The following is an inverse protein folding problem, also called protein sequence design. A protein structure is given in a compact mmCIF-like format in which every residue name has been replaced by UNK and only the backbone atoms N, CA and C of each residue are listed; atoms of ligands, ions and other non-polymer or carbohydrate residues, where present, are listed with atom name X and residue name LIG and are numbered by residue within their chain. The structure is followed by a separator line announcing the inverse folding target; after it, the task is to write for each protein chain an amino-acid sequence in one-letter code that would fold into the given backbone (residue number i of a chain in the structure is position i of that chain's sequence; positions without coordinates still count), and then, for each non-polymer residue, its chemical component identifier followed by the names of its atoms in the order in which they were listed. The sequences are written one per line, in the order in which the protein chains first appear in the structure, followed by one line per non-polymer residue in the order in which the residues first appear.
data_IF_665185497684
#
_entry.id   IF_665185497684
#
_cell.length_a   1.000
_cell.length_b   1.000
_cell.length_c   1.000
_cell.angle_alpha   90.00
_cell.angle_beta   90.00
_cell.angle_gamma   90.00
#
_symmetry.space_group_name_H-M   'P 1'
#
loop_
_entity.id
_entity.type
_entity.pdbx_description
1 polymer ?
#
# COMPACT_ATOMS: atom_id res chain seq x y z
N UNK A 1 10.75 12.60 5.40
CA UNK A 1 9.62 13.26 6.43
C UNK A 1 10.53 14.44 6.26
N UNK A 2 11.45 14.96 5.57
CA UNK A 2 12.00 16.49 6.48
C UNK A 2 11.03 18.04 6.02
N UNK A 3 10.02 17.59 4.69
CA UNK A 3 9.04 18.74 4.24
C UNK A 3 7.98 18.70 4.82
N UNK A 4 7.42 18.12 5.68
CA UNK A 4 6.30 18.26 6.43
C UNK A 4 5.09 17.64 5.64
N UNK A 5 5.25 16.78 4.57
CA UNK A 5 4.15 16.13 3.64
C UNK A 5 3.91 15.05 4.23
N UNK A 6 3.58 14.97 4.92
CA UNK A 6 2.96 13.83 5.56
C UNK A 6 1.98 13.54 4.59
N UNK A 7 1.08 13.64 4.66
CA UNK A 7 -0.47 13.66 3.32
C UNK A 7 0.40 12.88 2.34
N UNK A 8 0.77 13.59 1.45
CA UNK A 8 1.97 12.90 0.06
C UNK A 8 2.85 11.59 0.75
N UNK A 9 3.45 11.74 1.53
CA UNK A 9 4.14 10.10 2.25
C UNK A 9 2.97 9.39 1.99
N UNK A 10 2.37 9.61 2.51
CA UNK A 10 1.20 8.20 2.89
C UNK A 10 0.68 7.75 1.54
N UNK A 11 0.08 9.15 0.57
CA UNK A 11 -0.38 8.76 -0.91
C UNK A 11 0.61 7.86 -1.38
N UNK A 12 1.95 8.10 -0.97
CA UNK A 12 3.09 7.42 -2.07
C UNK A 12 2.90 5.98 -1.21
N UNK A 13 3.12 5.57 0.02
CA UNK A 13 2.88 4.37 0.46
C UNK A 13 2.26 3.41 0.06
N UNK A 14 0.60 3.95 -0.51
CA UNK A 14 -0.58 3.42 -1.15
C UNK A 14 0.12 3.38 -2.51
N UNK A 15 0.23 4.00 -3.17
CA UNK A 15 0.90 3.74 -4.76
C UNK A 15 2.08 3.03 -4.80
N UNK A 16 3.14 2.57 -3.69
CA UNK A 16 4.18 1.98 -3.98
C UNK A 16 3.70 0.78 -3.78
N UNK A 17 2.92 0.53 -2.77
CA UNK A 17 2.50 -1.18 -2.65
C UNK A 17 1.52 -1.48 -3.59
N UNK A 18 0.48 -0.45 -4.03
CA UNK A 18 -0.10 -1.19 -5.41
C UNK A 18 0.89 -1.28 -6.63
N UNK A 19 1.56 -0.81 -6.55
CA UNK A 19 2.47 -1.38 -7.86
C UNK A 19 3.31 -2.87 -7.89
N UNK A 20 3.61 -3.06 -6.75
CA UNK A 20 4.52 -4.46 -5.95
C UNK A 20 3.26 -5.15 -5.89
N UNK A 21 1.91 -4.85 -5.88
CA UNK A 21 1.17 -6.33 -5.50
C UNK A 21 0.56 -6.46 -7.02
N UNK A 22 0.66 -5.19 -7.95
CA UNK A 22 0.40 -5.74 -9.29
C UNK A 22 1.40 -6.91 -10.09
N UNK A 23 2.49 -6.15 -9.37
CA UNK A 23 3.48 -7.00 -10.25
C UNK A 23 3.62 -8.56 -10.00
N UNK A 24 3.47 -8.93 -8.86
CA UNK A 24 2.54 -9.87 -7.83
C UNK A 24 1.74 -10.94 -8.72
N UNK A 25 1.04 -9.76 -8.72
CA UNK A 25 -0.32 -10.48 -9.51
C UNK A 25 0.02 -10.66 -11.09
N UNK A 26 1.23 -10.18 -11.83
CA UNK A 26 1.50 -10.45 -13.54
C UNK A 26 2.21 -11.96 -13.19
N UNK A 27 3.66 -11.67 -11.97
CA UNK A 27 4.48 -12.28 -11.95
C UNK A 27 3.68 -14.30 -11.58
N UNK A 28 2.74 -14.11 -10.83
CA UNK A 28 2.02 -15.35 -10.52
C UNK A 28 0.84 -15.37 -11.19
N UNK A 29 0.13 -14.55 -11.84
CA UNK A 29 -1.01 -15.25 -12.94
C UNK A 29 -0.54 -14.61 -14.40
N UNK A 30 0.17 -14.77 -14.60
CA UNK A 30 0.85 -15.21 -15.71
C UNK A 30 0.51 -13.78 -16.92
N UNK A 31 0.47 -14.02 -17.74
CA UNK A 31 0.40 -12.90 -19.50
C UNK A 31 -1.13 -12.12 -19.24
N UNK A 32 -2.25 -11.81 -17.96
CA UNK A 32 -3.07 -11.53 -18.19
C UNK A 32 -2.51 -10.03 -17.38
N UNK A 33 -2.94 -9.40 -18.14
CA UNK A 33 -3.10 -8.14 -17.67
C UNK A 33 -3.58 -7.54 -16.45
N UNK A 34 -2.79 -6.88 -15.54
CA UNK A 34 -3.30 -6.37 -13.68
C UNK A 34 -4.63 -5.83 -13.72
N UNK A 35 -5.68 -5.91 -13.18
CA UNK A 35 -6.79 -5.60 -13.01
C UNK A 35 -6.83 -4.19 -12.52
N UNK A 36 -7.55 -3.46 -13.18
CA UNK A 36 -7.77 -1.96 -13.11
C UNK A 36 -8.89 -1.98 -11.98
N UNK A 37 -8.00 -2.01 -10.79
CA UNK A 37 -8.39 -2.04 -9.49
C UNK A 37 -7.51 -1.44 -8.34
N UNK A 38 -7.87 -0.62 -7.03
CA UNK A 38 -7.08 -0.21 -5.95
C UNK A 38 -7.05 -0.77 -4.90
N UNK A 39 -7.79 -1.49 -4.69
CA UNK A 39 -8.08 -2.11 -2.75
C UNK A 39 -6.54 -3.07 -3.21
N UNK A 40 -5.90 -2.83 -2.03
CA UNK A 40 -4.77 -3.51 -1.98
C UNK A 40 -4.79 -4.74 -1.23
N UNK A 41 -6.20 -4.94 -0.32
CA UNK A 41 -6.08 -6.80 -0.11
C UNK A 41 -6.62 -7.41 -1.31
N UNK A 42 -7.04 -6.55 -1.85
CA UNK A 42 -8.05 -7.43 -3.09
C UNK A 42 -6.87 -7.75 -4.12
N UNK A 43 -6.06 -6.91 -4.43
CA UNK A 43 -4.45 -7.11 -5.46
C UNK A 43 -4.07 -8.24 -4.97
N UNK A 44 -3.71 -8.30 -3.86
CA UNK A 44 -2.69 -9.83 -2.37
C UNK A 44 -3.76 -11.50 -2.89
N UNK A 45 -5.09 -11.00 -2.86
CA UNK A 45 -5.95 -12.16 -3.13
C UNK A 45 -5.82 -12.72 -4.46
N UNK A 46 -5.75 -11.63 -5.50
CA UNK A 46 -5.52 -11.79 -6.83
C UNK A 46 -4.57 -12.98 -7.18
N UNK A 47 -3.69 -12.29 -6.69
CA UNK A 47 -1.94 -12.51 -6.70
C UNK A 47 -2.06 -14.33 -5.49
N UNK A 48 -2.77 -14.42 -5.08
CA UNK A 48 -2.99 -16.05 -4.00
C UNK A 48 -1.87 -15.50 -2.96
N UNK A 49 -1.40 -14.48 -2.36
CA UNK A 49 -0.67 -14.27 -1.72
C UNK A 49 -1.46 -14.48 -0.17
N UNK A 50 -0.72 -14.82 1.03
CA UNK A 50 -1.48 -15.06 2.24
C UNK A 50 -0.74 -14.01 3.08
N UNK A 51 -1.32 -13.37 2.93
CA UNK A 51 -0.63 -12.38 4.21
C UNK A 51 -1.21 -12.58 5.44
N UNK A 52 -0.48 -11.99 6.36
CA UNK A 52 -0.65 -12.27 8.37
C UNK A 52 -1.98 -11.47 8.40
N UNK A 53 -2.90 -11.29 9.34
CA UNK A 53 -3.72 -10.37 9.97
C UNK A 53 -3.32 -9.26 9.79
N UNK A 54 -2.07 -8.82 10.81
CA UNK A 54 -1.54 -7.36 10.52
C UNK A 54 -1.64 -6.83 9.11
N UNK A 55 -0.48 -7.86 8.30
CA UNK A 55 -0.76 -7.03 6.93
C UNK A 55 -1.80 -7.01 6.21
N UNK A 56 -3.28 -7.65 6.30
CA UNK A 56 -4.01 -7.62 6.04
C UNK A 56 -4.73 -6.00 6.19
N UNK A 57 -5.03 -5.92 7.88
CA UNK A 57 -4.66 -4.71 8.28
C UNK A 57 -4.60 -3.38 7.84
N UNK A 58 -3.12 -3.42 7.74
CA UNK A 58 -2.38 -2.28 7.03
C UNK A 58 -3.11 -2.33 5.66
N UNK A 59 -3.08 -3.66 4.76
CA UNK A 59 -3.43 -3.07 3.56
C UNK A 59 -4.79 -1.85 3.50
N UNK A 60 -5.69 -2.84 4.37
CA UNK A 60 -6.91 -2.40 4.33
C UNK A 60 -7.15 -0.42 4.23
N UNK A 61 -6.37 -0.51 6.21
CA UNK A 61 -5.34 1.18 6.94
C UNK A 61 -5.72 1.64 5.18
N UNK A 62 -3.85 1.51 4.28
CA UNK A 62 -3.77 2.06 3.41
C UNK A 62 -4.24 2.70 2.26
N UNK A 63 -5.72 1.31 1.97
CA UNK A 63 -6.52 1.72 0.53
C UNK A 63 -7.36 2.70 1.42
N UNK A 64 -7.64 2.55 2.47
CA UNK A 64 -8.72 3.76 2.99
C UNK A 64 -8.05 5.04 2.50
N UNK A 65 -6.58 5.31 3.29
CA UNK A 65 -6.17 6.51 3.34
C UNK A 65 -5.82 7.15 1.66
N UNK A 66 -6.25 6.05 0.61
CA UNK A 66 -5.71 6.66 -0.47
C UNK A 66 -7.15 7.43 -1.21
N UNK A 67 -8.16 7.30 -0.65
CA UNK A 67 -9.40 8.04 -0.96
C UNK A 67 -9.51 9.07 -0.51
N UNK A 68 -8.93 8.98 0.94
CA UNK A 68 -8.76 10.64 2.23
C UNK A 68 -7.65 11.38 1.58
N UNK A 69 -6.90 11.47 1.02
CA UNK A 69 -5.48 12.00 0.55
C UNK A 69 -5.97 12.56 -0.68
N UNK A 70 -6.68 12.39 -1.28
CA UNK A 70 -6.88 12.93 -2.77
C UNK A 70 -8.53 14.10 -2.92
N UNK A 71 -9.40 13.88 -1.79
CA UNK A 71 -10.45 14.96 -1.53
C UNK A 71 -9.69 15.72 -0.09
N UNK A 72 -9.10 16.51 0.04
CA UNK A 72 -8.96 17.15 1.14
C UNK A 72 -10.39 18.21 1.14
N UNK A 73 -10.89 17.95 1.78
CA UNK A 73 -11.96 19.03 2.11
C UNK A 73 -11.78 20.04 3.03
N UNK A 74 -10.52 19.92 3.73
CA UNK A 74 -10.12 20.96 5.40
C UNK A 74 -8.53 20.79 4.98
N UNK A 75 -8.23 21.15 4.72
CA UNK A 75 -6.53 21.08 4.72
C UNK A 75 -5.86 21.15 6.54
N UNK A 76 -6.63 22.17 7.52
CA UNK A 76 -6.91 22.31 8.71
C UNK A 76 -6.70 20.93 9.48
N UNK A 77 -7.82 20.21 9.02
CA UNK A 77 -7.90 18.94 9.72
C UNK A 77 -7.44 17.91 9.16
N UNK A 78 -6.80 17.53 7.98
CA UNK A 78 -5.95 16.76 7.75
C UNK A 78 -4.21 16.95 8.73
N UNK A 79 -4.06 18.24 8.97
CA UNK A 79 -2.69 18.36 9.77
C UNK A 79 -2.82 17.95 11.15
N UNK A 80 -4.26 17.43 11.38
CA UNK A 80 -4.05 16.54 12.66
C UNK A 80 -4.23 15.33 12.46
N UNK A 81 -4.90 14.83 11.62
CA UNK A 81 -4.73 13.18 11.31
C UNK A 81 -2.98 12.71 10.64
N UNK A 82 -2.81 13.58 9.88
CA UNK A 82 -1.71 13.19 9.24
C UNK A 82 -0.47 13.61 9.67
N UNK A 83 -0.24 13.42 10.69
CA UNK A 83 0.96 13.76 11.71
C UNK A 83 2.16 13.31 11.10
N UNK A 84 3.23 13.31 11.65
CA UNK A 84 4.94 12.35 11.22
C UNK A 84 4.92 11.09 11.60
N UNK A 85 4.40 11.16 13.08
CA UNK A 85 4.18 9.60 13.62
C UNK A 85 3.36 8.71 13.03
N UNK A 86 2.25 9.58 12.12
CA UNK A 86 0.97 8.63 11.30
C UNK A 86 1.86 7.70 10.23
N UNK A 87 2.83 9.13 9.79
CA UNK A 87 3.19 8.78 8.15
C UNK A 87 4.28 8.02 8.11
N UNK A 88 4.96 7.97 9.80
CA UNK A 88 6.03 7.07 9.72
C UNK A 88 5.97 5.53 10.18
N UNK A 89 4.98 5.46 10.83
CA UNK A 89 4.02 4.20 11.02
C UNK A 89 4.16 3.40 9.74
N UNK A 90 3.07 4.33 8.89
CA UNK A 90 2.80 3.56 7.58
C UNK A 90 3.75 3.73 6.67
N UNK A 91 4.68 4.18 6.69
CA UNK A 91 5.90 4.29 6.14
C UNK A 91 7.01 3.08 6.15
N UNK A 92 6.93 2.67 7.71
CA UNK A 92 7.54 1.61 8.61
C UNK A 92 7.08 0.08 7.65
N UNK A 93 5.98 0.12 8.00
CA UNK A 93 4.90 -0.83 7.59
C UNK A 93 5.07 -1.38 5.67
N UNK A 94 4.77 0.05 5.09
CA UNK A 94 5.30 -0.43 4.04
C UNK A 94 6.55 -0.98 3.73
N UNK A 95 7.72 -0.49 4.15
CA UNK A 95 8.78 -1.26 3.96
C UNK A 95 8.96 -2.42 4.25
N UNK A 96 8.46 -3.03 5.56
CA UNK A 96 8.33 -4.16 5.90
C UNK A 96 7.41 -5.07 5.06
N UNK A 97 6.23 -4.75 4.55
CA UNK A 97 5.48 -5.32 3.45
C UNK A 97 6.43 -5.62 2.30
N UNK A 98 6.97 -4.37 1.96
CA UNK A 98 7.81 -4.92 0.32
C UNK A 98 8.71 -5.85 0.58
N UNK A 99 9.42 -5.94 2.37
CA UNK A 99 10.52 -6.23 2.43
C UNK A 99 10.13 -8.04 2.44
N UNK A 100 8.50 -8.61 2.75
CA UNK A 100 8.14 -9.59 3.04
C UNK A 100 7.83 -10.55 1.48
N UNK A 101 7.04 -9.15 0.58
CA UNK A 101 6.57 -9.44 -0.85
C UNK A 101 7.99 -9.41 -1.64
N UNK A 102 8.72 -8.92 -1.96
CA UNK A 102 9.74 -9.06 -2.56
C UNK A 102 10.20 -10.31 -3.30
N UNK A 103 10.58 -11.37 -2.01
CA UNK A 103 11.51 -12.58 -2.15
C UNK A 103 10.69 -13.16 -2.85
N UNK A 104 8.85 -13.12 -3.00
CA UNK A 104 8.34 -14.10 -3.35
C UNK A 104 8.24 -14.16 -4.63
N UNK A 105 8.23 -12.16 -4.95
CA UNK A 105 7.85 -12.29 -6.42
C UNK A 105 9.58 -12.38 -7.16
N UNK A 106 10.62 -12.06 -6.76
CA UNK A 106 12.10 -12.48 -7.39
C UNK A 106 12.30 -13.79 -7.42
N UNK A 107 11.26 -14.93 -6.72
CA UNK A 107 11.58 -16.32 -7.24
C UNK A 107 10.60 -16.95 -7.19
N UNK A 108 9.26 -16.19 -7.97
CA UNK A 108 8.45 -16.86 -8.42
C UNK A 108 7.52 -17.57 -7.12
N UNK A 109 7.23 -17.07 -6.08
CA UNK A 109 7.11 -17.93 -4.67
C UNK A 109 5.86 -17.30 -4.26
N UNK A 110 4.79 -17.89 -4.11
CA UNK A 110 3.63 -17.70 -3.82
C UNK A 110 3.79 -17.04 -2.22
#
# INVERSE_FOLDING_TARGET
MKSGRYIYAVFMCHLSTEKMLKAAVVEFGGDDPPPKIHGLKRLAEIAGLTPTDEQLEFLVELTDQQQRTRYPEDITALSQVYTQAYAERLLKQTEEFQQWLEPKIRFGLP
#
